data_IF_240960407196
#
_entry.id   IF_240960407196
#
_cell.length_a   1.000
_cell.length_b   1.000
_cell.length_c   1.000
_cell.angle_alpha   90.00
_cell.angle_beta   90.00
_cell.angle_gamma   90.00
#
_symmetry.space_group_name_H-M   'P 1'
#
loop_
_entity.id
_entity.type
_entity.pdbx_description
1 polymer ?
#
# COMPACT_ATOMS: atom_id res chain seq x y z
N UNK A 1 12.80 46.61 52.11
CA UNK A 1 11.82 47.86 52.47
C UNK A 1 10.36 46.93 52.80
N UNK A 2 10.48 45.98 54.33
CA UNK A 2 9.19 46.19 55.03
C UNK A 2 7.78 45.12 54.40
N UNK A 3 8.54 44.17 55.22
CA UNK A 3 7.64 43.76 56.75
C UNK A 3 6.43 43.78 56.50
N UNK A 4 6.01 42.36 56.56
CA UNK A 4 5.10 41.77 57.88
C UNK A 4 3.95 41.54 57.56
N UNK A 5 3.19 39.77 58.20
CA UNK A 5 3.44 39.73 59.38
C UNK A 5 2.26 38.98 59.53
N UNK A 6 2.12 37.57 59.95
CA UNK A 6 1.58 36.90 61.20
C UNK A 6 0.09 36.58 61.45
N UNK A 7 0.11 36.04 62.17
CA UNK A 7 -0.58 34.85 63.04
C UNK A 7 -1.53 34.60 63.32
N UNK A 8 -1.92 33.12 63.52
CA UNK A 8 -2.29 32.02 64.73
C UNK A 8 -3.89 32.75 65.32
N UNK A 9 -4.64 31.84 65.29
CA UNK A 9 -4.83 30.75 66.65
C UNK A 9 -6.18 29.64 66.69
N UNK A 10 -5.74 28.85 66.69
CA UNK A 10 -6.53 27.93 67.54
C UNK A 10 -6.88 27.78 68.55
N UNK A 11 -7.79 27.45 69.50
CA UNK A 11 -8.23 26.23 70.13
C UNK A 11 -9.83 25.80 70.81
N UNK A 12 -9.75 24.18 70.13
CA UNK A 12 -10.07 23.56 71.55
C UNK A 12 -11.28 23.49 72.41
N UNK A 13 -11.74 22.18 72.01
CA UNK A 13 -12.98 21.99 73.49
C UNK A 13 -13.74 21.49 73.58
N UNK A 14 -14.46 20.64 73.51
CA UNK A 14 -15.52 20.28 74.89
C UNK A 14 -16.49 18.92 74.40
N UNK A 15 -16.13 17.61 74.20
CA UNK A 15 -16.70 16.89 75.48
C UNK A 15 -17.85 16.13 76.18
N UNK A 16 -18.55 14.78 75.89
CA UNK A 16 -19.18 14.42 76.51
C UNK A 16 -20.53 14.37 76.09
N UNK A 17 -21.58 12.90 76.44
CA UNK A 17 -21.61 12.13 76.37
C UNK A 17 -22.66 11.23 76.15
N UNK A 18 -22.56 9.89 76.42
CA UNK A 18 -23.43 8.78 76.97
C UNK A 18 -24.57 8.05 75.54
N UNK A 19 -23.91 6.99 75.14
CA UNK A 19 -24.52 5.32 75.59
C UNK A 19 -25.82 5.23 75.45
N UNK A 20 -26.27 4.07 74.30
CA UNK A 20 -27.15 3.15 74.46
C UNK A 20 -28.32 3.71 73.35
N UNK A 21 -28.36 2.54 72.38
CA UNK A 21 -29.02 1.67 72.57
C UNK A 21 -28.95 0.38 71.61
N UNK A 22 -27.79 -0.75 71.00
CA UNK A 22 -27.90 -1.73 70.17
C UNK A 22 -29.10 -2.31 70.20
N UNK A 23 -29.22 -3.54 68.75
CA UNK A 23 -30.24 -4.47 68.72
C UNK A 23 -31.56 -3.99 67.97
N UNK A 24 -31.44 -4.40 66.58
CA UNK A 24 -32.42 -4.76 65.16
C UNK A 24 -32.27 -4.07 64.98
N UNK A 25 -31.38 -4.50 63.80
CA UNK A 25 -31.70 -3.96 62.35
C UNK A 25 -30.47 -5.04 61.77
N UNK A 26 -30.71 -6.47 62.06
CA UNK A 26 -29.91 -7.56 61.04
C UNK A 26 -30.86 -8.32 60.36
N UNK A 27 -31.85 -8.07 59.58
CA UNK A 27 -33.25 -8.47 58.87
C UNK A 27 -32.63 -8.01 57.61
N UNK A 28 -32.61 -6.56 57.10
CA UNK A 28 -32.90 -6.06 56.02
C UNK A 28 -31.96 -6.15 55.19
N UNK A 29 -30.33 -6.19 55.31
CA UNK A 29 -29.62 -6.19 54.57
C UNK A 29 -29.12 -7.10 53.04
N UNK A 30 -29.69 -8.19 53.64
CA UNK A 30 -29.70 -9.87 53.00
C UNK A 30 -30.55 -10.02 51.45
N UNK A 31 -31.44 -8.83 51.69
CA UNK A 31 -32.27 -9.01 50.54
C UNK A 31 -31.76 -7.78 49.69
N UNK A 32 -31.13 -6.80 49.73
CA UNK A 32 -31.00 -6.18 48.53
C UNK A 32 -29.57 -6.13 47.75
N UNK A 33 -28.72 -7.08 48.50
CA UNK A 33 -27.51 -7.76 47.64
C UNK A 33 -27.82 -8.30 46.16
N UNK A 34 -28.96 -9.43 46.43
CA UNK A 34 -28.67 -10.56 44.96
C UNK A 34 -29.70 -9.55 43.95
N UNK A 35 -30.03 -8.16 43.87
CA UNK A 35 -30.23 -7.31 42.65
C UNK A 35 -29.45 -7.21 41.90
N UNK A 36 -28.31 -6.65 42.63
CA UNK A 36 -27.69 -5.96 41.78
C UNK A 36 -26.46 -7.05 40.71
N UNK A 37 -26.82 -8.04 40.40
CA UNK A 37 -25.87 -8.94 39.59
C UNK A 37 -26.82 -9.09 38.68
N UNK A 38 -28.20 -8.89 38.39
CA UNK A 38 -28.57 -8.90 37.35
C UNK A 38 -28.28 -8.22 36.33
N UNK A 39 -27.03 -8.39 36.09
CA UNK A 39 -26.44 -7.03 34.76
C UNK A 39 -27.10 -8.33 33.40
N UNK A 40 -28.24 -7.65 33.12
CA UNK A 40 -28.22 -8.49 31.34
C UNK A 40 -27.07 -7.80 31.01
N UNK A 41 -26.13 -9.12 30.78
CA UNK A 41 -25.69 -8.93 29.70
C UNK A 41 -26.00 -8.71 28.27
N UNK A 42 -26.71 -7.50 27.75
CA UNK A 42 -27.38 -7.32 26.57
C UNK A 42 -25.96 -7.49 25.85
N UNK A 43 -26.03 -8.85 25.31
CA UNK A 43 -25.39 -9.03 23.98
C UNK A 43 -25.75 -8.25 22.83
N UNK A 44 -24.45 -6.68 22.97
CA UNK A 44 -24.84 -6.18 21.32
C UNK A 44 -24.47 -6.88 20.35
N UNK A 45 -25.47 -7.53 19.81
CA UNK A 45 -25.52 -8.40 18.67
C UNK A 45 -24.72 -6.89 17.42
N UNK A 46 -23.77 -7.03 17.67
CA UNK A 46 -23.01 -6.27 16.67
C UNK A 46 -23.26 -6.45 15.28
N UNK A 47 -24.33 -6.44 14.74
CA UNK A 47 -24.73 -6.75 13.15
C UNK A 47 -23.67 -6.33 12.14
N UNK A 48 -22.55 -7.01 11.81
CA UNK A 48 -21.63 -6.34 11.10
C UNK A 48 -22.70 -6.85 9.53
N UNK A 49 -22.28 -5.56 8.91
CA UNK A 49 -22.96 -5.47 7.41
C UNK A 49 -21.62 -5.36 6.57
N UNK A 50 -21.22 -6.51 5.84
CA UNK A 50 -20.05 -6.13 4.86
C UNK A 50 -20.70 -6.02 3.79
N UNK A 51 -20.28 -4.60 3.15
CA UNK A 51 -20.25 -4.29 1.68
C UNK A 51 -18.89 -4.88 0.80
N UNK A 52 -19.12 -5.58 -0.23
CA UNK A 52 -18.20 -6.24 -1.14
C UNK A 52 -17.96 -5.66 -2.33
N UNK A 53 -16.94 -4.82 -2.78
CA UNK A 53 -16.47 -4.53 -4.14
C UNK A 53 -16.45 -5.54 -4.97
N UNK A 54 -17.25 -6.22 -6.00
CA UNK A 54 -16.68 -7.10 -6.95
C UNK A 54 -17.00 -6.72 -8.41
N UNK A 55 -15.91 -7.79 -9.19
CA UNK A 55 -15.63 -7.31 -10.23
C UNK A 55 -15.45 -8.17 -11.20
N UNK A 56 -16.45 -8.67 -12.56
CA UNK A 56 -16.38 -9.42 -12.99
C UNK A 56 -16.13 -9.54 -14.28
N UNK A 57 -15.24 -10.09 -15.41
CA UNK A 57 -14.82 -9.93 -16.35
C UNK A 57 -14.82 -11.12 -17.23
N UNK A 58 -15.46 -11.02 -18.47
CA UNK A 58 -15.08 -12.21 -19.59
C UNK A 58 -14.14 -11.80 -20.85
N UNK A 59 -12.67 -12.40 -20.46
CA UNK A 59 -11.53 -11.57 -21.10
C UNK A 59 -11.28 -10.03 -20.55
N UNK A 60 -10.87 -9.00 -20.96
CA UNK A 60 -10.50 -8.02 -20.83
C UNK A 60 -12.29 -6.81 -20.56
N UNK A 61 -13.34 -7.63 -20.81
CA UNK A 61 -14.34 -6.55 -20.54
C UNK A 61 -15.20 -6.87 -19.56
N UNK A 62 -15.57 -5.87 -19.03
CA UNK A 62 -16.54 -6.10 -17.86
C UNK A 62 -17.83 -6.59 -18.06
N UNK A 63 -18.56 -7.16 -16.85
CA UNK A 63 -19.74 -7.91 -17.48
C UNK A 63 -20.74 -7.57 -16.83
N UNK A 64 -21.86 -6.45 -17.24
CA UNK A 64 -22.53 -5.86 -16.39
C UNK A 64 -23.66 -6.11 -16.34
N UNK A 65 -24.36 -7.70 -17.06
CA UNK A 65 -25.95 -8.07 -17.00
C UNK A 65 -26.14 -9.26 -16.11
N UNK A 66 -25.29 -9.53 -14.90
CA UNK A 66 -24.81 -10.32 -13.86
C UNK A 66 -26.16 -9.16 -13.08
N UNK A 67 -26.99 -10.64 -12.20
CA UNK A 67 -28.19 -10.46 -11.28
C UNK A 67 -27.91 -10.81 -10.13
N UNK A 68 -28.31 -10.84 -8.38
CA UNK A 68 -28.08 -11.24 -7.92
C UNK A 68 -28.19 -12.49 -7.07
N UNK A 69 -28.72 -13.45 -7.83
CA UNK A 69 -28.84 -15.06 -8.15
C UNK A 69 -27.76 -15.61 -8.97
N UNK A 70 -27.11 -14.91 -9.73
CA UNK A 70 -25.71 -14.91 -10.37
C UNK A 70 -24.36 -15.13 -9.61
N UNK A 71 -24.42 -14.98 -8.03
CA UNK A 71 -23.20 -14.62 -7.23
C UNK A 71 -23.34 -15.42 -5.76
N UNK A 72 -21.88 -15.94 -5.81
CA UNK A 72 -22.46 -16.55 -4.36
C UNK A 72 -20.99 -16.25 -3.61
N UNK A 73 -21.65 -15.81 -2.22
CA UNK A 73 -20.63 -15.68 -1.54
C UNK A 73 -20.08 -16.25 -0.29
N UNK A 74 -18.79 -16.77 -0.17
CA UNK A 74 -18.68 -17.56 0.70
C UNK A 74 -17.55 -16.86 2.10
N UNK A 75 -18.07 -16.88 3.19
CA UNK A 75 -16.72 -16.34 4.03
C UNK A 75 -16.27 -17.71 5.42
N UNK A 76 -15.16 -17.30 5.12
CA UNK A 76 -14.67 -19.06 5.80
C UNK A 76 -15.17 -20.34 5.38
N UNK A 77 -15.59 -20.16 3.69
CA UNK A 77 -16.15 -21.52 3.31
C UNK A 77 -17.62 -21.56 3.44
N UNK A 78 -17.93 -21.00 4.25
CA UNK A 78 -19.66 -21.26 4.34
C UNK A 78 -20.13 -20.11 3.79
N UNK A 79 -21.28 -20.75 2.72
CA UNK A 79 -22.19 -19.78 2.31
C UNK A 79 -23.02 -18.53 2.62
N UNK A 80 -22.67 -17.60 2.07
CA UNK A 80 -23.79 -16.64 2.97
C UNK A 80 -24.63 -16.06 1.59
N UNK A 81 -25.74 -15.45 2.60
CA UNK A 81 -27.16 -15.00 1.85
C UNK A 81 -26.76 -13.40 1.49
N UNK A 82 -26.97 -12.95 0.20
CA UNK A 82 -26.47 -11.97 -0.07
C UNK A 82 -27.78 -11.39 0.35
N UNK A 83 -28.23 -9.81 0.77
CA UNK A 83 -28.88 -8.91 0.78
C UNK A 83 -29.50 -8.53 -0.55
N UNK A 84 -28.37 -7.62 -0.97
CA UNK A 84 -28.77 -6.50 -2.33
C UNK A 84 -27.14 -6.89 -2.73
N UNK A 85 -27.34 -6.37 -4.40
CA UNK A 85 -26.51 -5.71 -5.12
C UNK A 85 -27.03 -4.74 -5.63
N UNK A 86 -25.38 -4.00 -6.06
CA UNK A 86 -25.85 -2.61 -6.67
C UNK A 86 -24.85 -2.66 -8.03
N UNK A 87 -24.74 -2.58 -9.26
CA UNK A 87 -24.11 -2.53 -10.38
C UNK A 87 -23.80 -0.38 -10.44
N UNK A 88 -22.32 -0.34 -10.22
CA UNK A 88 -22.30 0.74 -10.01
C UNK A 88 -20.98 1.21 -11.14
N UNK A 89 -21.66 2.13 -11.57
CA UNK A 89 -20.26 2.57 -13.08
C UNK A 89 -19.52 4.27 -12.94
N UNK A 90 -18.94 4.15 -12.16
CA UNK A 90 -17.82 5.19 -11.46
C UNK A 90 -18.76 5.82 -10.54
N UNK A 91 -19.24 6.24 -10.36
CA UNK A 91 -20.29 7.26 -9.30
C UNK A 91 -21.48 7.13 -9.11
N UNK A 92 -22.37 6.03 -10.24
CA UNK A 92 -22.99 6.27 -10.57
C UNK A 92 -24.04 4.38 -10.45
N UNK A 93 -25.12 4.40 -9.34
CA UNK A 93 -25.66 3.39 -9.15
C UNK A 93 -26.67 3.71 -10.35
N UNK A 94 -26.26 2.16 -10.91
CA UNK A 94 -27.18 2.00 -12.53
C UNK A 94 -28.19 0.94 -12.29
N UNK A 95 -28.52 0.08 -11.68
CA UNK A 95 -29.15 -0.65 -11.21
C UNK A 95 -28.57 -1.21 -9.32
N UNK A 96 -30.27 -1.55 -9.08
CA UNK A 96 -30.06 -2.09 -7.91
C UNK A 96 -31.48 -3.43 -7.51
N UNK A 97 -30.40 -4.64 -7.02
CA UNK A 97 -31.34 -4.87 -6.70
C UNK A 97 -31.53 -5.86 -5.45
N UNK A 98 -32.56 -6.08 -4.73
CA UNK A 98 -32.64 -6.88 -3.40
C UNK A 98 -33.11 -7.76 -3.51
N UNK A 99 -33.29 -8.94 -2.35
CA UNK A 99 -33.46 -10.18 -1.73
C UNK A 99 -35.35 -9.93 -2.09
N UNK A 100 -35.94 -10.65 -2.85
CA UNK A 100 -37.42 -11.10 -2.92
C UNK A 100 -38.14 -11.40 -1.77
N UNK A 101 -38.87 -10.25 -1.88
CA UNK A 101 -40.21 -10.20 -0.22
C UNK A 101 -39.08 -10.06 0.78
N UNK A 102 -37.89 -9.15 1.01
CA UNK A 102 -36.85 -8.52 1.79
C UNK A 102 -38.02 -7.36 1.99
N UNK A 103 -36.94 -6.74 3.27
CA UNK A 103 -37.56 -5.03 3.64
C UNK A 103 -36.62 -4.42 2.92
N UNK A 104 -36.98 -2.76 2.39
CA UNK A 104 -36.69 -1.66 1.69
C UNK A 104 -35.22 -1.65 2.30
N UNK A 105 -34.30 -2.14 1.22
CA UNK A 105 -32.84 -1.53 1.41
C UNK A 105 -32.63 -0.27 2.16
N UNK A 106 -32.42 -0.19 3.33
CA UNK A 106 -32.09 1.03 4.02
C UNK A 106 -30.52 1.38 3.90
N UNK A 107 -30.15 1.17 3.39
CA UNK A 107 -28.34 1.41 3.02
C UNK A 107 -28.10 2.26 1.90
N UNK A 108 -28.15 3.28 1.36
CA UNK A 108 -27.69 3.39 0.42
C UNK A 108 -26.28 3.58 -0.04
N UNK A 109 -25.42 2.82 -0.88
CA UNK A 109 -24.36 3.09 -0.36
C UNK A 109 -23.79 4.38 -1.03
N UNK A 110 -22.41 4.26 -0.47
CA UNK A 110 -21.35 5.63 -0.73
C UNK A 110 -20.69 5.46 -1.82
N UNK A 111 -21.44 5.82 -2.88
CA UNK A 111 -20.13 5.53 -4.31
C UNK A 111 -19.32 7.19 -4.13
N UNK A 112 -18.70 7.65 -2.89
CA UNK A 112 -17.78 8.62 -2.94
C UNK A 112 -16.30 7.98 -3.05
N UNK A 113 -15.50 8.35 -4.47
CA UNK A 113 -14.68 7.90 -4.87
C UNK A 113 -12.98 9.28 -3.94
N UNK A 114 -12.24 8.18 -3.42
CA UNK A 114 -10.98 8.56 -2.87
C UNK A 114 -9.29 7.95 -3.69
N UNK A 115 -8.82 9.09 -4.59
CA UNK A 115 -7.88 8.48 -5.16
C UNK A 115 -6.52 8.58 -4.45
N UNK A 116 -5.41 7.83 -4.83
CA UNK A 116 -4.21 8.00 -4.26
C UNK A 116 -3.40 7.47 -5.13
N UNK A 117 -2.67 8.68 -5.53
CA UNK A 117 -1.65 8.63 -6.41
C UNK A 117 -0.07 8.44 -5.35
N UNK A 118 0.77 7.38 -5.47
CA UNK A 118 1.64 7.24 -4.82
C UNK A 118 2.47 6.96 -5.85
N UNK A 119 3.68 7.72 -5.51
CA UNK A 119 4.89 8.00 -6.35
C UNK A 119 5.98 6.91 -5.38
N UNK A 120 6.15 5.93 -5.56
CA UNK A 120 7.82 5.74 -5.47
C UNK A 120 8.72 4.86 -6.27
N UNK A 121 9.67 6.62 -6.79
CA UNK A 121 10.06 6.56 -7.70
C UNK A 121 11.89 7.61 -7.40
N UNK A 122 12.72 6.68 -8.26
CA UNK A 122 13.93 7.56 -7.78
C UNK A 122 14.00 8.57 -8.98
N UNK A 123 13.17 8.30 -9.66
CA UNK A 123 13.73 9.12 -11.42
C UNK A 123 12.46 9.47 -11.63
N UNK A 124 12.58 10.81 -12.55
CA UNK A 124 11.12 11.29 -12.95
C UNK A 124 11.07 10.93 -14.74
N UNK A 125 9.76 9.93 -15.00
CA UNK A 125 9.89 9.36 -15.78
C UNK A 125 9.05 10.24 -16.78
N UNK A 126 8.94 10.81 -17.77
CA UNK A 126 8.74 11.69 -18.97
C UNK A 126 6.62 11.24 -18.84
N UNK A 127 6.47 9.72 -19.08
CA UNK A 127 5.39 9.46 -19.19
C UNK A 127 4.29 9.67 -17.97
N UNK A 128 5.11 9.85 -16.68
CA UNK A 128 4.04 10.69 -15.89
C UNK A 128 3.26 11.68 -16.53
N UNK A 129 3.71 12.65 -17.47
CA UNK A 129 2.60 13.82 -17.87
C UNK A 129 1.71 13.27 -18.38
N UNK A 130 1.77 12.37 -19.57
CA UNK A 130 0.53 12.15 -20.16
C UNK A 130 -0.21 11.55 -18.88
N UNK A 131 -0.05 10.49 -18.00
CA UNK A 131 -0.74 10.14 -16.97
C UNK A 131 -1.28 11.18 -16.15
N UNK A 132 -0.91 12.06 -15.61
CA UNK A 132 -1.71 13.36 -15.04
C UNK A 132 -2.76 13.76 -16.00
N UNK A 133 -2.31 14.05 -17.12
CA UNK A 133 -3.43 14.50 -18.44
C UNK A 133 -5.03 13.38 -18.20
N UNK A 134 -4.68 12.08 -18.41
CA UNK A 134 -5.45 11.13 -18.48
C UNK A 134 -6.47 11.00 -17.04
N UNK A 135 -5.56 11.37 -16.14
CA UNK A 135 -6.40 10.91 -14.64
C UNK A 135 -7.40 12.51 -14.58
N UNK A 136 -7.03 13.60 -14.37
CA UNK A 136 -7.45 14.48 -14.49
C UNK A 136 -8.76 15.02 -15.21
N UNK A 137 -7.88 14.78 -17.20
CA UNK A 137 -9.70 14.83 -17.74
C UNK A 137 -10.17 13.94 -18.49
N UNK A 138 -9.79 12.33 -17.85
CA UNK A 138 -10.97 11.31 -17.84
C UNK A 138 -11.21 10.52 -16.30
N UNK A 139 -10.75 10.57 -15.76
CA UNK A 139 -11.00 9.74 -14.08
C UNK A 139 -11.35 10.98 -13.46
N UNK A 140 -10.87 11.66 -12.84
CA UNK A 140 -11.40 12.98 -12.01
C UNK A 140 -12.43 13.70 -12.08
N UNK A 141 -13.43 13.19 -11.37
CA UNK A 141 -14.89 13.69 -11.62
C UNK A 141 -15.33 14.67 -10.32
N UNK A 142 -15.86 15.99 -9.99
CA UNK A 142 -16.17 16.55 -9.30
C UNK A 142 -16.88 15.61 -8.03
N UNK A 143 -16.42 16.31 -6.70
CA UNK A 143 -16.75 15.48 -5.79
C UNK A 143 -15.09 14.12 -5.10
N UNK A 144 -14.81 13.83 -6.25
CA UNK A 144 -13.49 12.97 -5.74
C UNK A 144 -12.61 13.86 -4.55
N UNK A 145 -12.01 12.86 -3.59
CA UNK A 145 -11.22 13.53 -2.94
C UNK A 145 -9.55 12.64 -3.58
N UNK A 146 -8.71 13.42 -3.88
CA UNK A 146 -6.96 13.56 -4.01
C UNK A 146 -6.12 13.37 -3.19
N UNK A 147 -5.43 12.24 -3.06
CA UNK A 147 -4.14 12.39 -2.71
C UNK A 147 -3.13 12.40 -3.07
N UNK A 148 -1.85 12.66 -3.27
CA UNK A 148 -0.77 12.76 -3.51
C UNK A 148 0.78 12.08 -2.70
N UNK A 149 1.07 11.27 -2.96
CA UNK A 149 2.15 10.71 -2.17
C UNK A 149 3.58 10.81 -3.08
N UNK A 150 4.91 11.27 -2.59
CA UNK A 150 5.68 11.51 -3.18
C UNK A 150 6.84 10.84 -2.17
N UNK A 151 8.46 10.59 -2.90
CA UNK A 151 9.41 9.96 -1.77
C UNK A 151 9.77 11.17 -0.49
N UNK A 152 9.38 12.08 -0.79
CA UNK A 152 9.29 13.49 -0.08
C UNK A 152 8.16 13.66 1.01
N UNK A 153 6.84 14.02 0.56
CA UNK A 153 5.72 14.10 1.44
C UNK A 153 4.51 14.25 0.90
N UNK A 154 3.51 14.00 1.30
CA UNK A 154 2.12 13.63 1.03
C UNK A 154 1.25 14.97 1.28
N UNK A 155 0.50 15.04 -0.14
CA UNK A 155 -0.11 16.36 -0.40
C UNK A 155 -1.80 15.69 -0.47
N UNK A 156 -2.75 16.15 0.17
CA UNK A 156 -4.26 15.92 0.25
C UNK A 156 -5.00 17.31 -0.10
N UNK A 157 -5.17 16.98 -1.31
CA UNK A 157 -6.30 17.92 -2.47
C UNK A 157 -7.72 17.30 -1.71
N UNK A 158 -8.34 18.43 -1.35
CA UNK A 158 -9.43 18.31 -0.80
C UNK A 158 -10.24 18.29 -1.99
N UNK A 159 -11.42 17.73 -2.34
CA UNK A 159 -12.88 17.95 -3.61
C UNK A 159 -12.96 19.70 -4.14
N UNK A 160 -13.71 20.28 -2.73
CA UNK A 160 -13.45 22.09 -2.83
C UNK A 160 -12.36 22.77 -2.93
N UNK A 161 -11.40 22.02 -3.15
CA UNK A 161 -10.00 23.17 -3.52
C UNK A 161 -9.56 22.62 -5.04
N UNK A 162 -10.31 21.21 -5.36
CA UNK A 162 -9.74 20.93 -7.05
C UNK A 162 -10.88 21.77 -7.73
N UNK A 163 -12.30 21.96 -7.23
CA UNK A 163 -13.40 22.57 -7.90
C UNK A 163 -13.30 24.22 -7.90
N UNK A 164 -12.20 24.83 -7.40
CA UNK A 164 -11.88 26.35 -7.31
C UNK A 164 -11.08 26.47 -8.55
N UNK A 165 -10.22 25.59 -8.37
CA UNK A 165 -8.87 25.60 -9.62
C UNK A 165 -9.21 25.04 -10.76
N UNK A 166 -8.71 26.04 -11.72
CA UNK A 166 -8.65 25.40 -13.04
C UNK A 166 -7.63 24.44 -13.32
N UNK A 167 -8.43 22.96 -13.85
CA UNK A 167 -7.82 21.53 -13.88
C UNK A 167 -6.41 21.92 -14.45
N UNK A 168 -6.13 22.80 -15.41
CA UNK A 168 -4.42 23.13 -16.27
C UNK A 168 -3.19 23.23 -15.12
N UNK A 169 -3.70 24.58 -14.61
CA UNK A 169 -3.21 25.15 -13.31
C UNK A 169 -2.86 23.89 -12.35
N UNK A 170 -3.41 23.50 -12.21
CA UNK A 170 -3.58 22.11 -10.66
C UNK A 170 -2.77 21.09 -11.52
N UNK A 171 -3.20 20.60 -13.38
CA UNK A 171 -1.81 19.54 -13.80
C UNK A 171 -0.55 19.82 -13.32
N UNK A 172 -0.04 21.23 -13.91
CA UNK A 172 1.16 21.87 -14.38
C UNK A 172 1.70 21.83 -12.81
N UNK A 173 0.76 22.75 -11.44
CA UNK A 173 1.54 22.69 -10.46
C UNK A 173 2.18 20.90 -10.30
N UNK A 174 1.08 20.16 -10.54
CA UNK A 174 1.57 18.55 -9.74
C UNK A 174 2.43 18.44 -10.46
N UNK A 175 2.51 18.46 -12.07
CA UNK A 175 4.04 18.21 -12.21
C UNK A 175 5.40 18.60 -12.05
N UNK A 176 5.45 20.16 -11.37
CA UNK A 176 6.30 20.58 -10.89
C UNK A 176 6.76 19.94 -9.35
N UNK A 177 5.43 19.35 -8.88
CA UNK A 177 5.81 18.90 -7.78
C UNK A 177 6.27 17.75 -7.64
N UNK A 178 5.75 16.72 -8.35
CA UNK A 178 6.10 15.50 -9.02
C UNK A 178 7.62 15.36 -9.03
N UNK A 179 7.98 16.16 -10.71
CA UNK A 179 9.57 16.20 -10.44
C UNK A 179 10.48 16.80 -9.84
N UNK A 180 10.11 17.77 -9.04
CA UNK A 180 11.26 18.25 -7.72
C UNK A 180 11.02 17.44 -6.64
N UNK A 181 10.16 16.57 -6.14
CA UNK A 181 10.10 15.45 -5.08
C UNK A 181 10.65 14.32 -5.51
N UNK A 182 10.48 13.97 -6.71
CA UNK A 182 11.21 12.70 -7.09
C UNK A 182 12.78 12.77 -7.13
N UNK A 183 12.73 13.85 -7.86
CA UNK A 183 14.21 14.19 -8.22
C UNK A 183 14.97 14.36 -6.47
N UNK A 184 14.67 14.94 -5.85
CA UNK A 184 15.58 15.30 -4.42
C UNK A 184 15.39 14.24 -3.78
N UNK A 185 13.97 13.39 -3.70
CA UNK A 185 14.09 11.88 -2.85
C UNK A 185 14.97 10.84 -3.69
N UNK A 186 15.11 11.21 -4.79
CA UNK A 186 15.78 9.75 -5.33
C UNK A 186 17.54 10.14 -5.66
N UNK A 187 17.98 11.27 -5.11
CA UNK A 187 18.98 12.23 -5.70
C UNK A 187 19.99 10.89 -4.98
N UNK A 188 19.96 10.61 -3.21
CA UNK A 188 20.94 9.85 -2.44
C UNK A 188 20.83 8.16 -3.66
N UNK A 189 19.79 7.91 -4.27
CA UNK A 189 19.60 6.69 -4.51
C UNK A 189 20.57 6.70 -5.67
N UNK A 190 20.05 7.89 -6.59
CA UNK A 190 20.94 7.70 -8.36
C UNK A 190 22.46 8.10 -8.21
N UNK A 191 22.95 8.96 -6.85
CA UNK A 191 24.38 9.32 -6.57
C UNK A 191 25.01 7.96 -5.98
N UNK A 192 24.71 7.23 -5.20
CA UNK A 192 25.07 5.92 -5.28
C UNK A 192 25.04 4.76 -6.20
N UNK A 193 24.27 5.15 -7.14
CA UNK A 193 24.51 3.87 -8.06
C UNK A 193 25.35 4.53 -9.44
N UNK A 194 25.48 5.77 -9.28
CA UNK A 194 26.59 6.38 -10.04
C UNK A 194 28.10 5.98 -9.73
N UNK A 195 28.36 6.44 -8.47
CA UNK A 195 29.28 5.80 -7.63
C UNK A 195 29.24 4.58 -7.77
N UNK A 196 29.02 3.19 -7.62
CA UNK A 196 28.50 1.96 -7.93
C UNK A 196 29.31 1.98 -9.05
N UNK A 197 28.30 2.41 -10.13
CA UNK A 197 29.01 2.02 -11.74
C UNK A 197 30.44 2.67 -11.56
N UNK A 198 30.68 3.58 -11.50
CA UNK A 198 31.89 4.61 -11.43
C UNK A 198 33.10 3.60 -10.87
N UNK A 199 32.73 2.83 -9.82
CA UNK A 199 33.95 2.31 -8.91
C UNK A 199 34.10 1.20 -9.63
N UNK A 200 32.71 0.06 -9.95
CA UNK A 200 33.16 -1.08 -10.55
C UNK A 200 33.41 -1.79 -12.07
N UNK A 201 33.62 -0.01 -12.88
CA UNK A 201 33.63 -0.25 -14.43
C UNK A 201 35.30 -0.38 -14.51
N UNK A 202 35.55 -1.06 -15.76
CA UNK A 202 36.77 -0.79 -15.58
C UNK A 202 37.69 0.49 -16.36
N UNK A 203 38.96 0.74 -15.53
CA UNK A 203 39.32 1.77 -15.82
C UNK A 203 40.04 2.07 -17.05
N UNK A 204 39.96 3.21 -17.59
CA UNK A 204 40.97 2.85 -19.12
C UNK A 204 42.26 3.15 -19.10
N UNK A 205 43.36 2.95 -19.57
CA UNK A 205 44.78 2.58 -19.90
C UNK A 205 45.03 4.28 -18.82
N UNK A 206 45.71 4.35 -17.99
CA UNK A 206 46.52 5.63 -17.34
C UNK A 206 45.85 5.73 -16.22
N UNK A 207 44.34 4.96 -16.02
CA UNK A 207 43.80 5.53 -14.53
C UNK A 207 43.97 4.51 -13.38
N UNK A 208 43.57 4.71 -12.12
CA UNK A 208 44.18 3.82 -11.14
C UNK A 208 43.00 2.98 -11.33
N UNK A 209 42.83 1.46 -11.35
CA UNK A 209 42.24 0.65 -10.77
C UNK A 209 42.32 0.39 -9.73
N UNK A 210 41.08 -0.07 -8.55
CA UNK A 210 41.02 -0.86 -8.00
C UNK A 210 41.31 -2.13 -7.91
N UNK A 211 41.68 -2.69 -6.87
CA UNK A 211 42.18 -4.20 -6.74
C UNK A 211 40.33 -5.34 -6.74
N UNK A 212 40.67 -5.90 -7.00
CA UNK A 212 39.24 -6.69 -7.38
C UNK A 212 38.58 -6.83 -5.95
N UNK A 213 39.69 -7.23 -4.63
CA UNK A 213 38.54 -7.77 -3.28
C UNK A 213 38.27 -6.32 -3.44
N UNK A 214 38.85 -4.95 -3.13
CA UNK A 214 38.46 -4.17 -3.07
C UNK A 214 36.73 -3.20 -3.51
N UNK A 215 36.59 -3.49 -4.97
CA UNK A 215 35.66 -3.44 -6.05
C UNK A 215 34.65 -4.30 -5.10
N UNK A 216 34.77 -5.46 -4.86
CA UNK A 216 33.90 -6.81 -4.51
C UNK A 216 33.67 -6.22 -2.50
N UNK A 217 33.93 -5.91 -2.54
CA UNK A 217 34.22 -4.80 -0.77
C UNK A 217 33.09 -3.55 -1.06
N UNK A 218 33.25 -2.88 -1.91
CA UNK A 218 32.81 -2.03 -2.57
C UNK A 218 31.09 -2.20 -2.87
N UNK A 219 30.99 -3.18 -3.86
CA UNK A 219 29.78 -3.61 -3.93
C UNK A 219 28.90 -3.97 -2.99
N UNK A 220 29.44 -4.66 -1.99
CA UNK A 220 28.56 -4.92 -1.47
C UNK A 220 27.79 -3.87 0.01
N UNK A 221 28.67 -2.96 0.17
CA UNK A 221 28.45 -1.69 1.08
C UNK A 221 27.62 -1.25 0.16
N UNK A 222 27.73 -1.00 -1.58
CA UNK A 222 26.73 -0.17 -2.72
C UNK A 222 25.06 -0.88 -2.13
N UNK A 223 25.15 -2.12 -2.31
CA UNK A 223 24.00 -3.22 -2.35
C UNK A 223 22.95 -3.30 -1.00
N UNK A 224 24.13 -3.13 0.11
CA UNK A 224 23.09 -2.38 1.36
C UNK A 224 22.91 -1.13 1.63
N UNK A 225 23.41 -0.37 0.95
CA UNK A 225 22.88 1.64 1.08
C UNK A 225 22.17 1.34 0.17
N UNK A 226 21.91 0.64 -1.08
CA UNK A 226 20.57 0.93 -2.28
C UNK A 226 19.64 0.33 -1.17
N UNK A 227 19.44 -0.88 -0.22
CA UNK A 227 18.46 -1.81 -0.12
C UNK A 227 18.29 -0.75 1.65
N UNK A 228 18.81 -0.05 1.95
CA UNK A 228 18.23 1.18 3.02
C UNK A 228 17.60 1.97 2.74
N UNK A 229 17.76 2.55 1.43
CA UNK A 229 17.11 3.61 0.84
C UNK A 229 15.77 3.38 -0.02
N UNK A 230 15.88 2.13 -0.52
CA UNK A 230 14.92 1.40 -0.79
C UNK A 230 13.43 0.57 0.19
N UNK A 231 14.20 0.91 1.26
CA UNK A 231 13.15 -0.12 2.31
C UNK A 231 11.87 -0.02 2.76
N UNK A 232 11.32 -0.86 2.71
CA UNK A 232 9.74 -0.69 2.76
C UNK A 232 9.46 -0.59 4.33
N UNK A 233 8.40 0.17 4.67
CA UNK A 233 8.26 0.42 6.53
C UNK A 233 6.90 -0.31 6.16
N UNK A 234 6.87 -2.07 7.02
CA UNK A 234 5.66 -2.18 6.91
C UNK A 234 4.94 -1.80 7.79
N UNK A 235 5.11 -0.79 8.86
CA UNK A 235 4.58 -0.01 10.32
C UNK A 235 3.71 1.14 9.25
N UNK A 236 4.54 1.61 8.86
CA UNK A 236 4.11 2.85 7.59
C UNK A 236 3.13 2.61 6.44
N UNK A 237 3.08 1.07 6.11
CA UNK A 237 2.12 0.47 5.48
C UNK A 237 0.95 0.24 5.37
N UNK A 238 0.80 -0.14 7.08
CA UNK A 238 -0.45 -0.58 8.48
C UNK A 238 -1.17 0.54 8.68
N UNK A 239 0.03 1.43 9.08
CA UNK A 239 -0.93 2.87 9.77
C UNK A 239 -1.35 3.69 8.69
N UNK A 240 -0.90 3.76 7.22
CA UNK A 240 -1.93 4.15 5.52
C UNK A 240 -2.91 3.64 5.37
N UNK A 241 -3.14 1.93 5.88
CA UNK A 241 -4.24 1.24 5.81
C UNK A 241 -5.21 1.86 6.88
N UNK A 242 -4.84 1.75 7.87
CA UNK A 242 -5.91 2.48 8.69
C UNK A 242 -6.53 3.83 8.59
N UNK A 243 -5.38 4.79 7.98
CA UNK A 243 -6.02 5.88 7.31
C UNK A 243 -7.24 5.83 6.63
N UNK A 244 -6.49 5.29 5.20
CA UNK A 244 -7.65 5.07 4.51
C UNK A 244 -8.98 4.56 4.72
N UNK A 245 -8.53 3.26 5.59
CA UNK A 245 -9.88 2.49 6.08
C UNK A 245 -11.00 3.84 6.96
N UNK A 246 -10.75 4.98 7.42
CA UNK A 246 -11.53 6.05 8.13
C UNK A 246 -12.04 6.81 6.89
N UNK A 247 -11.73 6.46 5.84
CA UNK A 247 -12.32 7.61 4.82
C UNK A 247 -13.60 7.09 4.27
N UNK A 248 -14.69 7.81 3.58
CA UNK A 248 -15.71 7.14 3.31
C UNK A 248 -15.57 6.67 2.05
N UNK A 249 -16.32 6.06 1.26
CA UNK A 249 -16.46 5.49 0.23
C UNK A 249 -14.89 4.65 -0.60
N UNK A 250 -15.21 4.39 -1.68
CA UNK A 250 -14.18 3.93 -2.44
C UNK A 250 -12.88 4.30 -2.60
N UNK A 251 -11.82 3.33 -2.13
CA UNK A 251 -10.59 3.79 -2.48
C UNK A 251 -9.86 3.48 -3.31
N UNK A 252 -8.92 4.01 -4.05
CA UNK A 252 -8.24 3.63 -5.18
C UNK A 252 -6.88 4.10 -5.10
N UNK A 253 -5.74 3.06 -4.35
CA UNK A 253 -4.54 3.16 -4.49
C UNK A 253 -3.62 2.78 -5.64
N UNK A 254 -3.24 3.96 -6.59
CA UNK A 254 -2.27 3.05 -7.58
C UNK A 254 -0.47 3.51 -7.43
N UNK A 255 -0.29 2.73 -7.09
CA UNK A 255 1.07 3.40 -6.70
C UNK A 255 2.21 2.92 -7.70
N UNK A 256 2.72 3.76 -8.29
CA UNK A 256 3.71 3.93 -9.03
C UNK A 256 5.41 3.46 -8.47
N UNK A 257 5.33 2.28 -8.59
CA UNK A 257 7.00 1.94 -8.58
C UNK A 257 7.41 1.95 -9.16
N UNK A 258 8.66 2.72 -9.21
CA UNK A 258 9.98 2.20 -10.46
C UNK A 258 10.85 1.00 -10.43
N UNK A 259 11.15 0.46 -11.28
CA UNK A 259 12.00 -1.07 -11.14
C UNK A 259 13.65 -0.63 -10.76
N UNK A 260 14.44 -1.53 -9.99
CA UNK A 260 15.64 -1.30 -9.60
C UNK A 260 16.68 -1.71 -10.29
N UNK A 261 16.93 -1.75 -10.69
CA UNK A 261 18.26 -1.64 -11.98
C UNK A 261 19.64 -1.47 -11.56
N UNK A 262 20.56 -2.33 -10.86
CA UNK A 262 21.52 -1.96 -10.40
C UNK A 262 22.49 -3.14 -11.62
N UNK A 263 24.01 -1.95 -11.19
CA UNK A 263 25.07 -2.67 -12.22
C UNK A 263 25.49 -3.88 -11.59
N UNK A 264 25.75 -5.29 -12.27
CA UNK A 264 26.40 -6.23 -11.65
C UNK A 264 27.23 -7.29 -12.68
N UNK A 265 28.41 -7.19 -11.97
CA UNK A 265 29.57 -8.14 -12.76
C UNK A 265 28.84 -8.71 -13.87
N UNK A 266 29.26 -8.95 -14.79
CA UNK A 266 28.54 -10.25 -15.89
C UNK A 266 28.92 -11.89 -15.60
N UNK A 267 28.54 -12.58 -15.98
CA UNK A 267 28.55 -14.06 -15.75
C UNK A 267 29.59 -14.07 -16.53
N UNK A 268 30.33 -13.79 -17.23
CA UNK A 268 31.44 -13.79 -18.06
C UNK A 268 32.60 -13.55 -17.26
N UNK A 269 32.41 -12.15 -16.80
CA UNK A 269 33.53 -11.71 -15.85
C UNK A 269 33.90 -12.08 -14.60
N UNK A 270 32.66 -12.73 -13.92
CA UNK A 270 32.92 -13.52 -12.37
C UNK A 270 33.87 -14.64 -12.97
N UNK A 271 33.11 -15.45 -13.90
CA UNK A 271 34.18 -16.71 -14.45
C UNK A 271 35.06 -16.50 -14.88
N UNK A 272 35.96 -15.27 -15.51
CA UNK A 272 37.05 -14.89 -15.65
C UNK A 272 37.94 -14.26 -14.84
N UNK A 273 37.54 -13.88 -13.73
CA UNK A 273 38.01 -13.39 -12.21
C UNK A 273 38.38 -14.52 -11.66
N UNK A 274 37.30 -15.57 -11.58
CA UNK A 274 37.44 -16.46 -10.47
C UNK A 274 38.47 -17.63 -11.12
N UNK A 275 38.99 -18.00 -12.65
CA UNK A 275 39.32 -18.52 -12.60
C UNK A 275 40.99 -18.06 -13.01
N UNK A 276 40.73 -16.46 -13.08
CA UNK A 276 42.27 -15.92 -13.50
C UNK A 276 42.86 -15.77 -11.57
N UNK A 277 42.55 -15.89 -10.52
CA UNK A 277 42.74 -15.84 -9.32
C UNK A 277 41.70 -16.75 -8.37
N UNK A 278 43.10 -17.71 -7.61
CA UNK A 278 43.28 -18.75 -6.79
C UNK A 278 43.27 -18.27 -5.49
N UNK A 279 42.79 -16.67 -4.98
CA UNK A 279 42.41 -16.58 -3.86
C UNK A 279 41.04 -16.81 -3.31
N UNK A 280 40.89 -18.09 -2.77
CA UNK A 280 39.10 -18.38 -2.13
C UNK A 280 38.44 -16.57 -1.64
N UNK A 281 39.07 -15.87 -1.06
CA UNK A 281 38.44 -14.89 -0.94
C UNK A 281 37.97 -13.57 -1.78
N UNK A 282 38.17 -14.14 -2.93
CA UNK A 282 37.82 -13.72 -4.28
C UNK A 282 36.40 -14.09 -4.54
N UNK A 283 36.01 -15.39 -4.26
CA UNK A 283 35.26 -16.20 -5.06
C UNK A 283 34.08 -15.90 -4.00
N UNK A 284 34.87 -16.18 -2.71
CA UNK A 284 33.84 -15.89 -1.56
C UNK A 284 33.17 -14.11 -1.61
N UNK A 285 34.00 -13.42 -2.00
CA UNK A 285 33.10 -11.97 -2.18
C UNK A 285 32.50 -12.35 -3.54
N UNK A 286 32.15 -12.55 -4.22
CA UNK A 286 31.11 -13.15 -5.59
C UNK A 286 30.00 -13.94 -4.49
N UNK A 287 30.75 -14.85 -4.15
CA UNK A 287 29.07 -15.49 -3.25
C UNK A 287 28.46 -14.68 -2.86
N UNK A 288 29.20 -13.90 -1.65
CA UNK A 288 28.58 -13.02 -0.68
C UNK A 288 27.62 -11.75 -1.75
N UNK A 289 28.15 -10.95 -2.83
CA UNK A 289 27.36 -10.15 -3.56
C UNK A 289 26.53 -10.86 -4.12
N UNK A 290 26.30 -11.89 -4.84
CA UNK A 290 25.18 -13.09 -5.16
C UNK A 290 23.89 -13.03 -3.73
N UNK A 291 24.15 -13.49 -2.91
CA UNK A 291 23.72 -13.32 -1.85
C UNK A 291 23.26 -12.24 -1.20
N UNK A 292 23.77 -11.17 -1.08
CA UNK A 292 23.42 -9.77 -1.01
C UNK A 292 22.38 -9.14 -1.97
N UNK A 293 22.89 -9.41 -3.50
CA UNK A 293 21.61 -8.84 -4.47
C UNK A 293 20.40 -9.36 -4.40
N UNK A 294 20.43 -10.93 -3.71
CA UNK A 294 18.85 -11.79 -4.00
C UNK A 294 18.26 -11.16 -2.73
N UNK A 295 17.58 -10.70 -2.70
CA UNK A 295 17.15 -10.17 -1.10
C UNK A 295 15.46 -10.66 -0.89
N UNK A 296 14.80 -11.32 -0.28
CA UNK A 296 13.63 -11.63 0.55
C UNK A 296 13.01 -10.09 0.87
N UNK A 297 11.45 -10.40 1.06
CA UNK A 297 10.49 -8.88 1.06
C UNK A 297 10.70 -8.50 2.51
N UNK A 298 11.07 -7.27 2.88
CA UNK A 298 11.82 -7.01 4.41
C UNK A 298 10.82 -6.78 5.08
N UNK A 299 9.34 -7.17 4.97
CA UNK A 299 8.04 -6.81 5.88
C UNK A 299 7.35 -8.04 5.37
N UNK A 300 6.33 -8.61 6.39
CA UNK A 300 5.34 -9.29 6.39
C UNK A 300 4.00 -8.78 5.66
N UNK A 301 4.37 -9.54 4.49
CA UNK A 301 3.58 -9.22 2.98
C UNK A 301 1.99 -9.82 3.69
N UNK A 302 2.12 -10.49 4.51
CA UNK A 302 0.93 -11.36 5.05
C UNK A 302 -0.31 -10.44 5.59
N UNK A 303 0.53 -9.65 6.60
CA UNK A 303 -0.05 -9.30 7.52
C UNK A 303 -0.17 -7.28 6.70
N UNK A 304 0.43 -6.52 5.55
CA UNK A 304 0.18 -5.23 5.18
C UNK A 304 -1.08 -6.23 4.45
N UNK A 305 -1.42 -6.98 3.40
CA UNK A 305 -2.33 -8.08 2.60
C UNK A 305 -3.39 -7.38 3.17
N UNK A 306 -3.43 -7.85 4.73
CA UNK A 306 -4.90 -8.10 5.45
C UNK A 306 -5.13 -6.61 5.91
N UNK A 307 -4.51 -5.89 6.02
CA UNK A 307 -4.49 -4.83 6.59
C UNK A 307 -5.08 -3.90 5.29
N UNK A 308 -4.98 -4.09 3.88
CA UNK A 308 -5.63 -3.15 2.82
C UNK A 308 -6.80 -4.09 2.62
N UNK A 309 -6.96 -5.57 2.75
CA UNK A 309 -7.93 -6.01 2.28
C UNK A 309 -9.46 -5.61 3.09
N UNK A 310 -8.94 -5.51 4.27
CA UNK A 310 -10.25 -5.37 6.06
C UNK A 310 -11.36 -4.18 4.69
N UNK A 311 -10.59 -3.08 4.18
CA UNK A 311 -11.70 -2.04 4.22
C UNK A 311 -11.88 -1.78 2.33
N UNK A 312 -12.71 -1.13 2.23
CA UNK A 312 -13.20 -0.59 0.71
C UNK A 312 -11.88 0.25 -0.15
N UNK A 313 -10.53 -0.60 -0.25
CA UNK A 313 -9.49 -0.21 -0.94
C UNK A 313 -9.32 -1.09 -2.15
N UNK A 314 -8.87 -0.63 -3.27
CA UNK A 314 -8.47 -1.26 -4.06
C UNK A 314 -6.88 -0.45 -4.33
N UNK A 315 -5.63 -1.56 -4.51
CA UNK A 315 -4.25 -1.17 -4.52
C UNK A 315 -4.32 -1.99 -6.30
N UNK A 316 -3.58 -0.81 -6.88
CA UNK A 316 -3.19 -1.29 -8.13
C UNK A 316 -2.05 -0.87 -8.36
N UNK A 317 -0.97 -1.78 -8.65
CA UNK A 317 0.53 -1.78 -8.57
C UNK A 317 1.16 -1.28 -9.86
N UNK A 318 1.19 -0.69 -10.25
CA UNK A 318 2.12 -0.32 -11.56
C UNK A 318 3.60 -0.20 -11.93
N UNK A 319 4.40 -1.34 -12.01
CA UNK A 319 5.72 -1.51 -11.83
C UNK A 319 6.23 -1.02 -13.31
N UNK A 320 6.76 0.39 -13.04
CA UNK A 320 7.40 0.98 -14.02
C UNK A 320 8.73 0.26 -14.66
N UNK A 321 8.89 0.38 -15.74
CA UNK A 321 10.60 -0.08 -15.90
C UNK A 321 10.39 1.32 -16.76
N UNK A 322 12.05 2.04 -16.31
CA UNK A 322 12.81 3.03 -17.44
C UNK A 322 13.49 1.91 -17.65
N UNK A 323 13.83 2.15 -19.11
CA UNK A 323 14.65 1.60 -20.19
C UNK A 323 16.68 2.31 -18.96
N UNK A 324 17.31 1.40 -18.92
CA UNK A 324 18.81 2.43 -18.42
C UNK A 324 18.94 2.98 -19.81
N UNK A 325 19.07 4.50 -19.32
CA UNK A 325 20.29 4.73 -20.60
C UNK A 325 21.74 4.27 -20.22
N UNK A 326 22.04 3.76 -20.74
CA UNK A 326 23.47 3.29 -20.93
C UNK A 326 24.22 4.90 -20.69
N UNK A 327 24.29 4.41 -19.48
CA UNK A 327 25.33 5.89 -18.82
C UNK A 327 26.67 5.69 -19.22
N UNK A 328 27.03 5.85 -20.48
CA UNK A 328 28.92 5.72 -21.31
C UNK A 328 29.11 6.61 -20.50
N UNK A 329 30.21 6.78 -19.36
CA UNK A 329 30.61 8.24 -18.99
C UNK A 329 31.21 8.77 -20.06
N UNK A 330 31.38 9.99 -19.82
CA UNK A 330 31.95 10.71 -21.37
C UNK A 330 33.24 10.13 -22.09
N UNK A 331 34.35 9.49 -20.88
CA UNK A 331 35.51 9.16 -20.87
C UNK A 331 35.42 8.08 -21.95
N UNK A 332 34.35 7.14 -21.97
CA UNK A 332 33.94 6.02 -22.63
C UNK A 332 33.29 5.77 -23.98
N UNK A 333 32.92 7.09 -24.33
CA UNK A 333 32.40 8.23 -25.68
C UNK A 333 33.38 7.87 -26.48
N UNK A 334 34.47 8.40 -26.12
CA UNK A 334 35.80 8.56 -26.96
C UNK A 334 36.27 7.35 -27.22
N UNK A 335 36.10 5.94 -26.16
CA UNK A 335 36.39 5.02 -26.37
C UNK A 335 35.94 3.79 -27.11
N UNK A 336 34.23 4.35 -27.36
CA UNK A 336 33.96 3.91 -28.52
C UNK A 336 33.50 4.35 -29.72
N UNK A 337 33.89 5.43 -30.02
CA UNK A 337 34.99 5.78 -31.52
C UNK A 337 36.26 5.47 -31.36
N UNK A 338 36.65 5.13 -30.85
CA UNK A 338 38.44 4.29 -31.30
C UNK A 338 37.75 2.44 -31.20
N UNK A 339 36.95 1.89 -31.61
CA UNK A 339 36.46 0.58 -31.14
C UNK A 339 36.72 -0.27 -30.41
N UNK A 340 36.57 0.61 -28.94
CA UNK A 340 37.23 -0.10 -27.72
C UNK A 340 35.31 -0.61 -27.79
N UNK A 341 35.43 -2.02 -27.59
CA UNK A 341 34.13 -2.40 -26.63
C UNK A 341 33.89 -2.00 -25.60
N UNK A 342 32.84 -1.33 -25.18
CA UNK A 342 32.05 -0.81 -23.69
C UNK A 342 32.27 -2.12 -22.57
N UNK A 343 32.24 -1.54 -22.01
CA UNK A 343 32.77 -2.45 -20.50
C UNK A 343 31.54 -4.15 -20.74
N UNK A 344 32.20 -4.68 -21.51
CA UNK A 344 31.51 -6.21 -20.91
C UNK A 344 31.50 -6.72 -19.93
N UNK A 345 31.99 -6.57 -18.82
CA UNK A 345 32.56 -6.51 -17.49
C UNK A 345 30.96 -6.69 -16.53
N UNK A 346 30.27 -5.47 -16.76
CA UNK A 346 28.86 -5.15 -15.98
C UNK A 346 27.89 -5.45 -16.69
N UNK A 347 27.16 -5.67 -16.58
CA UNK A 347 25.64 -5.81 -17.03
C UNK A 347 24.40 -4.46 -15.57
N UNK A 348 23.38 -4.08 -16.13
CA UNK A 348 22.53 -4.20 -15.27
C UNK A 348 21.65 -4.97 -15.45
N UNK A 349 21.29 -4.87 -13.69
CA UNK A 349 20.18 -6.60 -13.57
C UNK A 349 19.10 -6.17 -12.33
N UNK A 350 18.03 -6.59 -12.74
CA UNK A 350 16.99 -5.59 -11.76
C UNK A 350 16.94 -6.47 -10.63
N UNK A 351 16.27 -6.19 -9.27
CA UNK A 351 16.95 -6.34 -7.99
C UNK A 351 15.91 -5.91 -6.94
N UNK A 352 14.57 -5.76 -7.98
CA UNK A 352 13.45 -5.58 -6.79
C UNK A 352 12.42 -6.46 -7.69
N UNK A 353 12.60 -7.58 -8.21
CA UNK A 353 11.62 -8.99 -8.18
C UNK A 353 10.54 -9.36 -6.81
N UNK A 354 11.45 -9.15 -5.79
CA UNK A 354 10.65 -9.49 -4.12
C UNK A 354 9.24 -8.36 -3.91
N UNK A 355 10.31 -7.49 -3.97
CA UNK A 355 9.07 -6.00 -4.10
C UNK A 355 8.15 -6.15 -5.12
N UNK A 356 7.90 -6.76 -6.48
CA UNK A 356 6.94 -6.83 -7.37
C UNK A 356 6.31 -8.37 -7.18
N UNK A 357 6.92 -8.85 -6.33
CA UNK A 357 5.89 -10.57 -5.74
C UNK A 357 4.81 -10.13 -4.50
N UNK A 358 5.89 -9.06 -3.83
CA UNK A 358 4.54 -8.73 -2.65
C UNK A 358 3.73 -7.82 -2.55
N UNK A 359 4.09 -6.71 -3.66
CA UNK A 359 2.56 -5.80 -3.67
C UNK A 359 1.98 -6.25 -4.87
N UNK A 360 2.18 -7.33 -5.47
CA UNK A 360 1.38 -8.01 -6.51
C UNK A 360 0.26 -8.58 -5.54
N UNK A 361 0.66 -9.41 -4.30
CA UNK A 361 0.06 -10.14 -3.76
C UNK A 361 -1.36 -8.90 -3.18
N UNK A 362 -0.45 -8.08 -2.31
CA UNK A 362 -1.43 -7.00 -1.88
C UNK A 362 -2.36 -6.66 -3.07
N UNK A 363 -2.24 -6.38 -4.30
CA UNK A 363 -2.96 -5.97 -5.16
C UNK A 363 -4.13 -6.39 -5.48
N UNK A 364 -3.68 -7.96 -5.57
CA UNK A 364 -4.88 -9.15 -5.84
C UNK A 364 -5.34 -8.90 -4.83
N UNK A 365 -5.13 -8.94 -3.21
CA UNK A 365 -5.58 -9.46 -1.94
C UNK A 365 -7.00 -8.15 -1.81
N UNK A 366 -6.72 -6.93 -2.76
CA UNK A 366 -7.27 -5.88 -2.73
C UNK A 366 -8.52 -5.86 -3.81
N UNK A 367 -8.57 -6.65 -4.37
CA UNK A 367 -9.37 -6.81 -5.74
C UNK A 367 -8.61 -5.87 -6.80
N UNK A 368 -7.53 -5.42 -6.48
CA UNK A 368 -6.92 -4.43 -7.73
C UNK A 368 -6.09 -5.28 -8.83
N UNK A 369 -5.38 -4.67 -9.14
CA UNK A 369 -4.44 -5.05 -10.41
C UNK A 369 -3.00 -5.06 -10.39
N UNK A 370 -2.19 -5.88 -10.99
CA UNK A 370 -0.99 -5.20 -10.94
C UNK A 370 -0.21 -5.41 -12.81
N UNK A 371 0.05 -4.22 -13.11
CA UNK A 371 0.93 -4.07 -14.29
C UNK A 371 2.36 -3.87 -14.41
N UNK A 372 2.77 -4.37 -15.04
CA UNK A 372 3.87 -4.43 -15.69
C UNK A 372 4.77 -3.35 -16.71
N UNK A 373 4.94 -2.11 -16.46
CA UNK A 373 5.33 -2.26 -18.53
C UNK A 373 6.01 -0.33 -18.31
N UNK A 374 6.73 -0.67 -19.10
CA UNK A 374 7.40 0.58 -19.29
C UNK A 374 6.83 1.98 -19.67
N UNK A 375 5.42 1.78 -20.01
CA UNK A 375 4.27 2.84 -20.42
C UNK A 375 3.30 3.06 -18.92
N UNK A 376 3.88 3.99 -17.88
CA UNK A 376 3.24 4.62 -17.34
C UNK A 376 1.38 4.88 -17.59
N UNK A 377 1.10 5.53 -18.45
CA UNK A 377 0.02 5.79 -18.83
C UNK A 377 -1.33 5.00 -19.26
N UNK A 378 -0.40 3.94 -20.34
CA UNK A 378 -1.28 2.78 -20.29
C UNK A 378 -1.51 2.18 -19.74
N UNK A 379 -0.78 1.72 -18.68
CA UNK A 379 -0.45 1.15 -17.50
C UNK A 379 -1.89 1.47 -16.56
N UNK A 380 -1.54 2.73 -15.88
CA UNK A 380 -2.57 3.68 -15.23
C UNK A 380 -4.26 3.23 -15.96
N UNK A 381 -3.99 3.67 -16.97
CA UNK A 381 -5.76 3.76 -17.97
C UNK A 381 -6.48 2.37 -17.77
N UNK A 382 -5.35 1.44 -18.18
CA UNK A 382 -5.74 -0.31 -17.90
C UNK A 382 -6.53 -0.50 -16.25
N UNK A 383 -5.63 -0.07 -14.78
CA UNK A 383 -5.74 0.18 -13.73
C UNK A 383 -6.98 0.49 -13.21
N UNK A 384 -7.50 1.81 -14.55
CA UNK A 384 -8.30 2.68 -14.06
C UNK A 384 -9.91 2.17 -14.58
N UNK A 385 -9.60 1.67 -15.81
CA UNK A 385 -10.58 0.27 -16.63
C UNK A 385 -10.77 -0.98 -15.68
N UNK A 386 -10.14 -0.59 -15.04
CA UNK A 386 -10.36 -2.01 -14.13
C UNK A 386 -10.96 -1.70 -13.06
N UNK A 387 -11.19 -0.66 -12.86
CA UNK A 387 -11.52 -0.25 -11.43
C UNK A 387 -13.07 0.72 -11.02
N UNK A 388 -13.28 1.18 -12.33
CA UNK A 388 -14.32 2.30 -12.12
C UNK A 388 -15.67 1.59 -12.37
N UNK A 389 -16.11 0.33 -12.90
CA UNK A 389 -17.11 -0.75 -12.85
C UNK A 389 -17.28 -1.72 -12.04
N UNK A 390 -18.20 -1.66 -10.92
CA UNK A 390 -18.01 -3.13 -10.24
C UNK A 390 -19.88 -3.16 -9.72
N UNK A 391 -19.66 -4.73 -9.62
CA UNK A 391 -20.99 -4.61 -8.41
C UNK A 391 -20.53 -4.49 -6.92
N UNK A 392 -21.32 -3.87 -5.99
CA UNK A 392 -21.58 -3.66 -4.57
C UNK A 392 -21.99 -4.87 -3.75
N UNK A 393 -21.41 -5.63 -3.28
CA UNK A 393 -22.79 -7.17 -2.96
C UNK A 393 -22.69 -6.79 -0.65
N UNK A 394 -24.05 -7.05 -0.40
CA UNK A 394 -23.84 -6.56 0.72
C UNK A 394 -24.58 -8.17 1.08
N UNK A 395 -23.66 -7.92 2.40
CA UNK A 395 -24.16 -9.36 2.57
C UNK A 395 -24.29 -9.53 4.63
N UNK A 396 -24.95 -10.06 5.52
CA UNK A 396 -24.65 -10.15 6.45
C UNK A 396 -24.21 -11.39 7.34
N UNK A 397 -22.34 -11.82 7.82
CA UNK A 397 -22.20 -12.64 8.01
C UNK A 397 -22.84 -13.50 9.24
N UNK A 398 -23.09 -15.47 8.69
CA UNK A 398 -24.15 -15.82 10.04
C UNK A 398 -23.59 -16.21 10.91
N UNK A 399 -23.23 -15.81 12.01
CA UNK A 399 -22.43 -17.08 13.01
C UNK A 399 -21.08 -16.25 13.33
N UNK A 400 -21.13 -15.19 12.80
CA UNK A 400 -19.85 -14.44 12.86
C UNK A 400 -19.44 -13.95 14.29
N UNK A 401 -18.62 -14.13 15.07
CA UNK A 401 -18.19 -13.44 16.49
C UNK A 401 -17.22 -12.59 16.09
N UNK A 402 -17.73 -11.20 16.98
CA UNK A 402 -16.69 -10.12 16.96
C UNK A 402 -15.70 -10.48 17.74
N UNK A 403 -14.66 -11.31 17.60
CA UNK A 403 -12.92 -11.70 17.91
C UNK A 403 -11.91 -11.18 17.26
N UNK A 404 -12.13 -10.09 16.47
CA UNK A 404 -10.98 -9.15 15.86
C UNK A 404 -10.16 -9.95 14.63
N UNK A 405 -10.69 -11.53 14.66
CA UNK A 405 -9.90 -12.03 13.46
C UNK A 405 -10.16 -11.92 12.35
N UNK A 406 -9.15 -12.31 11.28
CA UNK A 406 -9.53 -12.02 9.89
C UNK A 406 -9.87 -13.21 9.21
N UNK A 407 -11.46 -13.05 8.02
CA UNK A 407 -12.46 -13.58 7.79
C UNK A 407 -12.27 -13.80 6.02
N UNK A 408 -11.75 -14.95 5.74
CA UNK A 408 -11.50 -15.17 4.33
C UNK A 408 -13.10 -14.82 3.39
N UNK A 409 -12.97 -14.18 2.50
CA UNK A 409 -14.03 -14.51 1.60
C UNK A 409 -13.67 -14.63 0.24
N UNK A 410 -14.57 -15.57 -0.30
CA UNK A 410 -14.58 -16.13 -1.74
C UNK A 410 -15.98 -15.63 -2.76
N UNK A 411 -16.11 -15.22 -3.78
CA UNK A 411 -17.19 -15.01 -4.56
C UNK A 411 -16.80 -15.86 -5.56
N UNK A 412 -17.86 -16.47 -6.11
CA UNK A 412 -18.19 -17.42 -7.51
C UNK A 412 -18.99 -16.98 -7.96
N UNK A 413 -19.38 -16.72 -9.29
CA UNK A 413 -19.96 -16.38 -10.22
C UNK A 413 -20.28 -17.52 -11.30
N UNK A 414 -22.05 -17.53 -11.05
CA UNK A 414 -22.44 -19.18 -12.12
C UNK A 414 -22.61 -18.83 -13.37
N UNK A 415 -22.32 -19.81 -14.21
CA UNK A 415 -22.24 -19.63 -15.72
C UNK A 415 -20.27 -19.84 -16.13
N UNK A 416 -19.73 -20.03 -15.41
CA UNK A 416 -18.43 -20.34 -15.65
C UNK A 416 -17.48 -19.00 -16.68
N UNK A 417 -16.20 -19.36 -16.85
CA UNK A 417 -15.04 -18.25 -17.51
C UNK A 417 -15.32 -17.13 -17.44
N UNK A 418 -15.42 -16.70 -16.45
CA UNK A 418 -15.55 -15.24 -15.93
C UNK A 418 -13.96 -15.06 -14.87
N UNK A 419 -13.31 -14.30 -14.81
CA UNK A 419 -12.44 -13.82 -13.83
C UNK A 419 -13.05 -12.71 -13.16
N UNK A 420 -13.38 -12.57 -11.59
CA UNK A 420 -13.58 -12.57 -10.74
C UNK A 420 -12.73 -11.75 -9.58
N UNK A 421 -12.68 -10.34 -9.43
CA UNK A 421 -11.67 -9.68 -8.37
C UNK A 421 -12.79 -9.30 -7.12
N UNK A 422 -12.08 -9.54 -6.36
CA UNK A 422 -12.69 -8.73 -4.90
C UNK A 422 -11.67 -8.75 -3.86
N UNK A 423 -12.50 -8.15 -2.97
CA UNK A 423 -10.63 -8.32 -1.64
C UNK A 423 -11.00 -9.57 -0.94
N UNK A 424 -10.32 -9.58 -0.24
CA UNK A 424 -9.72 -11.56 0.40
C UNK A 424 -10.38 -11.38 1.61
N UNK A 425 -11.23 -10.47 2.36
CA UNK A 425 -11.56 -10.77 3.65
C UNK A 425 -11.91 -9.17 4.39
N UNK A 426 -11.98 -9.72 5.52
CA UNK A 426 -12.10 -8.74 6.46
C UNK A 426 -11.93 -9.12 7.71
N UNK A 427 -12.20 -7.78 9.28
CA UNK A 427 -12.03 -8.23 10.38
C UNK A 427 -12.69 -7.79 11.27
N UNK A 428 -13.51 -8.89 11.42
CA UNK A 428 -14.53 -8.89 12.40
C UNK A 428 -14.41 -7.91 13.98
N UNK A 429 -13.80 -6.56 13.53
CA UNK A 429 -14.13 -5.46 14.72
C UNK A 429 -15.70 -5.15 15.01
N UNK A 430 -15.76 -4.54 15.96
CA UNK A 430 -16.94 -3.02 16.38
C UNK A 430 -17.05 -2.49 15.32
#
# INVERSE_FOLDING_TARGET
MKENGSKVHNPAAGARGKKAVAVGLAGGLALFGLALFAQELAHYVGVINVELPVRVFKGTAFVDHLIIDDFEVYDDGKLQQIEAVYLVKKTDITREEGKKGGPPLGVRPQVARQFVLFFEMSDYLSEIDPTIDYFFDRVLLPGDGLMVMTPLKNYNLKAEALAKKPKDKVKEELRGILRRDILIGGTEYQTTLDDMYRDLARKSAGEVDLPLDQKLYAYQMYLQKLEHLRKVDEKSLIQFAAVLKSMPGQKNVYLFYQRENVPQFSPKAEMEQMAANSDIAITLGFLQNFLLFNREPAFNVDAVKKAYADSSIAVHFLYLTKMPAVRVPVTQYKAAEHGGNGDDDLTMTERSEDIFSAFNEVALATGGISDSSANAAAAFARAVDASENYYLLYFKPRDVKIDGRFHEITVKVKGGGYRVTHRAGYFANQ
#
